data_IF_472637518890
#
_entry.id   IF_472637518890
#
_cell.length_a   1.000
_cell.length_b   1.000
_cell.length_c   1.000
_cell.angle_alpha   90.00
_cell.angle_beta   90.00
_cell.angle_gamma   90.00
#
_symmetry.space_group_name_H-M   'P 1'
#
loop_
_entity.id
_entity.type
_entity.pdbx_description
1 polymer ?
#
# COMPACT_ATOMS: atom_id res chain seq x y z
N UNK A 1 23.04 14.57 -15.62
CA UNK A 1 21.97 13.14 -15.84
C UNK A 1 20.68 13.81 -15.84
N UNK A 2 19.82 13.85 -17.25
CA UNK A 2 18.66 14.24 -17.25
C UNK A 2 17.46 13.42 -17.03
N UNK A 3 17.38 13.15 -15.72
CA UNK A 3 16.13 12.34 -14.94
C UNK A 3 14.86 12.21 -16.03
N UNK A 4 14.73 11.82 -16.71
CA UNK A 4 13.28 11.34 -17.54
C UNK A 4 12.26 11.38 -16.36
N UNK A 5 11.41 12.17 -16.75
CA UNK A 5 9.82 11.79 -15.72
C UNK A 5 9.18 10.64 -16.66
N UNK A 6 8.69 9.77 -16.11
CA UNK A 6 7.91 8.90 -16.68
C UNK A 6 6.05 8.95 -16.11
N UNK A 7 5.29 9.33 -17.21
CA UNK A 7 4.11 9.19 -16.85
C UNK A 7 3.26 8.56 -17.07
N UNK A 8 1.48 8.47 -17.35
CA UNK A 8 0.90 7.42 -17.91
C UNK A 8 -0.23 8.47 -18.64
N UNK A 9 -0.41 8.51 -19.70
CA UNK A 9 -1.45 9.59 -20.14
C UNK A 9 -2.80 9.12 -20.87
N UNK A 10 -3.58 9.69 -20.64
CA UNK A 10 -4.78 8.87 -21.22
C UNK A 10 -5.51 9.92 -22.89
N UNK A 11 -5.44 9.02 -23.76
CA UNK A 11 -5.63 9.95 -24.77
C UNK A 11 -6.98 9.37 -25.18
N UNK A 12 -7.88 9.91 -25.58
CA UNK A 12 -9.30 9.28 -26.05
C UNK A 12 -9.72 7.51 -25.47
N UNK A 13 -9.71 7.86 -24.40
CA UNK A 13 -9.72 6.54 -23.76
C UNK A 13 -9.05 5.22 -23.43
N UNK A 14 -7.95 5.41 -24.10
CA UNK A 14 -6.52 4.69 -23.96
C UNK A 14 -5.56 5.32 -23.33
N UNK A 15 -4.59 4.88 -22.29
CA UNK A 15 -3.69 4.69 -22.13
C UNK A 15 -2.35 4.84 -22.64
N UNK A 16 -1.46 5.47 -22.21
CA UNK A 16 -0.49 5.86 -23.12
C UNK A 16 1.02 6.08 -22.17
N UNK A 17 2.17 5.20 -21.95
CA UNK A 17 3.26 5.32 -21.34
C UNK A 17 4.36 6.58 -22.19
N UNK A 18 4.74 7.29 -21.53
CA UNK A 18 5.18 8.73 -21.62
C UNK A 18 6.78 8.73 -20.79
N UNK A 19 7.69 8.89 -21.09
CA UNK A 19 8.95 9.83 -20.82
C UNK A 19 9.41 10.72 -21.56
N UNK A 20 9.55 11.49 -20.52
CA UNK A 20 9.71 12.90 -20.67
C UNK A 20 10.81 13.91 -20.13
N UNK A 21 11.70 14.30 -21.56
CA UNK A 21 13.05 15.04 -20.47
C UNK A 21 12.81 16.75 -20.72
N UNK A 22 14.02 16.93 -20.18
CA UNK A 22 14.20 18.75 -20.07
C UNK A 22 12.43 19.12 -19.59
N UNK A 23 12.60 20.40 -20.43
CA UNK A 23 11.28 21.42 -19.91
C UNK A 23 9.84 20.71 -20.18
N UNK A 24 9.38 19.98 -20.68
CA UNK A 24 8.16 18.87 -20.84
C UNK A 24 7.94 17.66 -19.95
N UNK A 25 9.23 17.45 -19.58
CA UNK A 25 9.81 17.05 -18.08
C UNK A 25 9.33 17.48 -16.70
N UNK A 26 9.86 18.66 -16.25
CA UNK A 26 9.70 19.30 -15.98
C UNK A 26 8.14 20.08 -15.49
N UNK A 27 7.17 20.10 -16.81
CA UNK A 27 6.08 20.65 -16.91
C UNK A 27 5.15 19.48 -15.97
N UNK A 28 5.56 18.09 -16.55
CA UNK A 28 4.49 16.90 -16.40
C UNK A 28 4.92 16.33 -15.11
N UNK A 29 5.97 16.35 -14.39
CA UNK A 29 6.79 16.33 -13.09
C UNK A 29 5.78 16.87 -11.60
N UNK A 30 5.39 18.69 -12.51
CA UNK A 30 4.10 18.96 -11.68
C UNK A 30 3.17 18.65 -11.83
N UNK A 31 2.44 18.00 -12.50
CA UNK A 31 1.18 17.25 -12.78
C UNK A 31 0.72 16.02 -11.88
N UNK A 32 -0.66 16.23 -11.51
CA UNK A 32 -1.31 15.17 -10.38
C UNK A 32 -2.37 14.14 -11.13
N UNK A 33 -2.40 13.28 -11.03
CA UNK A 33 -3.26 12.43 -11.47
C UNK A 33 -4.97 13.09 -11.94
N UNK A 34 -5.30 13.04 -12.91
CA UNK A 34 -6.36 13.32 -13.31
C UNK A 34 -6.65 14.78 -13.84
N UNK A 35 -5.17 15.64 -14.02
CA UNK A 35 -5.15 17.05 -14.36
C UNK A 35 -5.43 16.38 -15.71
N UNK A 36 -5.94 17.38 -16.84
CA UNK A 36 -5.59 17.40 -18.42
C UNK A 36 -4.81 18.75 -18.42
N UNK A 37 -3.67 18.15 -19.42
CA UNK A 37 -2.99 18.45 -20.26
C UNK A 37 -2.48 18.40 -21.76
N UNK A 38 -2.54 19.42 -22.39
CA UNK A 38 -2.27 19.23 -24.02
C UNK A 38 -1.13 19.26 -23.90
N UNK A 39 -0.99 17.68 -24.68
CA UNK A 39 0.21 16.99 -25.44
C UNK A 39 0.43 17.13 -26.72
N UNK A 40 1.93 17.01 -27.25
CA UNK A 40 1.85 16.69 -28.79
C UNK A 40 2.89 15.99 -28.68
N UNK A 41 3.04 14.64 -29.86
CA UNK A 41 4.12 13.94 -29.85
C UNK A 41 3.48 12.76 -30.42
N UNK A 42 4.37 11.77 -31.11
CA UNK A 42 4.03 10.54 -31.72
C UNK A 42 3.64 9.44 -30.95
N UNK A 43 2.49 8.13 -31.17
CA UNK A 43 2.22 7.61 -30.49
C UNK A 43 2.89 6.22 -31.06
N UNK A 44 3.24 5.26 -30.72
CA UNK A 44 3.85 3.71 -31.32
C UNK A 44 2.86 2.42 -30.03
N UNK A 45 2.69 1.61 -30.87
CA UNK A 45 1.81 0.79 -29.83
C UNK A 45 3.23 -0.33 -28.76
N UNK A 46 3.09 -0.89 -27.99
CA UNK A 46 4.22 -1.55 -27.17
C UNK A 46 4.66 -2.57 -27.65
N UNK A 47 5.42 -2.67 -28.41
CA UNK A 47 6.53 -3.68 -28.71
C UNK A 47 7.38 -3.59 -27.75
N UNK A 48 7.54 -5.25 -27.50
CA UNK A 48 8.83 -5.68 -26.52
C UNK A 48 8.03 -6.43 -25.39
N UNK A 49 9.37 -6.99 -24.66
CA UNK A 49 9.43 -7.48 -23.01
C UNK A 49 8.41 -6.68 -22.33
N UNK A 50 8.23 -5.54 -22.11
CA UNK A 50 7.23 -4.97 -20.81
C UNK A 50 5.69 -4.81 -21.75
N UNK A 51 4.94 -5.63 -22.42
CA UNK A 51 3.82 -5.56 -22.89
C UNK A 51 2.68 -6.30 -21.93
N UNK A 52 3.53 -7.16 -21.42
CA UNK A 52 2.29 -7.74 -20.74
C UNK A 52 2.26 -6.46 -19.41
N UNK A 53 2.96 -5.89 -18.88
CA UNK A 53 2.86 -5.20 -17.48
C UNK A 53 2.26 -3.99 -18.30
N UNK A 54 2.52 -3.47 -19.38
CA UNK A 54 1.98 -2.51 -19.94
C UNK A 54 0.43 -2.60 -20.40
N UNK A 55 -0.48 -4.18 -20.95
CA UNK A 55 -1.64 -4.50 -20.75
C UNK A 55 -2.25 -4.74 -18.87
N UNK A 56 -1.20 -5.09 -18.31
CA UNK A 56 -2.32 -5.31 -17.16
C UNK A 56 -2.60 -3.46 -16.09
N UNK A 57 -2.03 -2.96 -16.67
CA UNK A 57 -1.77 -1.40 -16.57
C UNK A 57 -3.24 -0.69 -17.29
N UNK A 58 -3.72 -1.21 -18.53
CA UNK A 58 -4.31 -0.77 -19.14
C UNK A 58 -3.80 0.27 -20.04
N UNK A 59 -2.51 0.48 -20.06
CA UNK A 59 -1.94 0.80 -21.02
C UNK A 59 -1.71 -0.12 -22.26
N UNK A 60 -1.76 0.97 -23.60
CA UNK A 60 -1.74 0.48 -25.04
C UNK A 60 -0.69 0.56 -25.64
N UNK A 61 0.14 2.02 -25.42
CA UNK A 61 1.29 1.87 -26.30
C UNK A 61 1.97 3.07 -25.38
N UNK A 62 3.12 3.54 -25.61
CA UNK A 62 4.13 4.21 -26.19
C UNK A 62 3.98 5.95 -26.64
N UNK A 63 3.91 6.56 -25.88
CA UNK A 63 4.02 7.82 -26.50
C UNK A 63 5.27 9.04 -26.54
N UNK A 64 5.93 9.39 -27.27
CA UNK A 64 7.15 10.05 -26.99
C UNK A 64 6.52 11.82 -27.73
N UNK A 65 6.94 12.22 -26.66
CA UNK A 65 6.59 14.00 -26.62
C UNK A 65 7.02 14.86 -27.73
N UNK A 66 6.88 15.40 -28.08
CA UNK A 66 7.32 17.02 -29.06
C UNK A 66 7.75 18.02 -28.30
N UNK A 67 5.87 18.65 -27.94
CA UNK A 67 5.63 19.10 -26.65
C UNK A 67 4.90 19.30 -25.62
N UNK A 68 4.39 20.16 -24.85
CA UNK A 68 3.39 19.72 -23.31
C UNK A 68 3.12 21.54 -22.82
N UNK A 69 2.04 21.65 -23.38
CA UNK A 69 1.40 22.82 -23.01
C UNK A 69 1.25 23.30 -21.34
N UNK A 70 2.07 24.39 -21.37
CA UNK A 70 1.60 25.14 -19.59
C UNK A 70 -0.03 24.79 -19.09
N UNK A 71 -1.06 25.19 -20.24
CA UNK A 71 -2.24 24.85 -20.17
C UNK A 71 -2.81 23.67 -19.07
N UNK A 72 -3.30 23.18 -18.37
CA UNK A 72 -4.07 22.30 -17.98
C UNK A 72 -4.85 22.71 -17.01
N UNK A 73 -6.34 21.99 -17.28
CA UNK A 73 -7.42 21.86 -16.51
C UNK A 73 -6.92 21.20 -15.15
N UNK A 74 -8.19 20.92 -14.25
CA UNK A 74 -7.59 20.67 -12.78
C UNK A 74 -8.73 19.48 -12.72
N UNK A 75 -9.69 18.79 -13.60
CA UNK A 75 -9.83 17.77 -13.74
C UNK A 75 -11.58 17.52 -13.16
N UNK A 76 -12.36 16.62 -12.72
CA UNK A 76 -13.46 17.15 -11.83
C UNK A 76 -13.51 17.07 -10.52
N UNK A 77 -14.63 17.57 -9.74
CA UNK A 77 -14.67 18.53 -8.37
C UNK A 77 -13.96 17.27 -7.23
N UNK A 78 -14.07 16.07 -7.55
CA UNK A 78 -13.13 15.07 -6.38
C UNK A 78 -11.92 15.37 -7.09
N UNK A 79 -11.59 14.99 -7.98
CA UNK A 79 -9.88 15.12 -7.99
C UNK A 79 -9.55 16.32 -7.87
N UNK A 80 -9.67 17.45 -7.98
CA UNK A 80 -9.69 18.90 -7.62
C UNK A 80 -9.15 18.75 -5.84
N UNK A 81 -10.42 17.98 -5.33
CA UNK A 81 -10.30 18.32 -4.31
C UNK A 81 -8.76 17.31 -3.63
N UNK A 82 -8.68 15.87 -4.36
CA UNK A 82 -7.91 15.12 -3.96
C UNK A 82 -6.41 15.92 -4.27
N UNK A 83 -6.38 16.67 -4.81
CA UNK A 83 -5.13 17.18 -5.48
C UNK A 83 -4.34 18.17 -5.10
N UNK A 84 -5.42 19.35 -4.36
CA UNK A 84 -5.67 20.19 -3.23
C UNK A 84 -5.15 19.58 -2.01
N UNK A 85 -5.77 18.43 -1.90
CA UNK A 85 -5.15 17.63 -0.11
C UNK A 85 -4.12 17.36 0.09
N UNK A 86 -3.31 16.81 -0.89
CA UNK A 86 -2.04 16.23 -1.80
C UNK A 86 -1.16 17.18 -1.36
N UNK A 87 -1.29 18.44 -2.27
CA UNK A 87 -0.75 19.99 -2.24
C UNK A 87 -0.35 20.51 -0.45
N UNK A 88 -1.81 20.28 0.09
CA UNK A 88 -1.50 20.75 1.56
C UNK A 88 -0.62 19.91 2.19
N UNK A 89 -0.43 18.43 2.26
CA UNK A 89 0.05 17.45 2.46
C UNK A 89 1.40 17.38 2.17
N UNK A 90 1.80 17.69 1.16
CA UNK A 90 3.54 18.14 0.46
C UNK A 90 3.61 19.64 1.54
N UNK A 91 2.81 20.27 1.75
CA UNK A 91 3.25 21.90 2.21
C UNK A 91 3.26 21.39 3.61
N UNK A 92 2.84 20.32 4.20
CA UNK A 92 2.68 20.64 6.00
C UNK A 92 4.12 19.77 6.32
N UNK A 93 4.40 19.15 5.54
CA UNK A 93 5.82 17.99 5.68
C UNK A 93 7.37 18.88 4.66
N UNK A 94 7.02 19.99 4.28
CA UNK A 94 7.90 21.09 3.58
C UNK A 94 9.26 21.16 4.31
N UNK A 95 9.37 21.23 5.26
CA UNK A 95 10.66 21.10 5.90
C UNK A 95 11.68 19.89 6.64
N UNK A 96 10.45 18.47 6.26
CA UNK A 96 11.47 17.17 6.21
C UNK A 96 12.47 17.20 5.36
N UNK A 97 13.60 16.27 5.18
CA UNK A 97 14.16 16.49 4.45
C UNK A 97 13.74 15.06 3.06
N UNK A 98 14.61 15.56 1.85
CA UNK A 98 13.97 14.96 0.70
C UNK A 98 12.94 13.35 0.78
N UNK A 99 14.11 12.68 1.44
CA UNK A 99 14.03 11.19 1.37
C UNK A 99 12.86 10.93 2.72
N UNK A 100 13.22 11.58 3.52
CA UNK A 100 12.32 11.24 4.93
C UNK A 100 10.49 11.93 4.51
N UNK A 101 10.87 13.35 3.68
CA UNK A 101 9.25 13.31 3.05
C UNK A 101 8.64 12.34 1.80
N UNK A 102 9.96 11.96 1.29
CA UNK A 102 8.99 11.01 0.14
C UNK A 102 8.92 9.72 0.79
N UNK A 103 9.36 9.32 1.66
CA UNK A 103 9.33 8.16 2.48
C UNK A 103 7.48 8.23 3.11
N UNK A 104 7.38 9.29 4.04
CA UNK A 104 6.12 9.91 4.26
C UNK A 104 4.87 9.57 3.18
N UNK A 105 5.24 10.44 2.64
CA UNK A 105 4.25 10.30 1.11
C UNK A 105 4.14 9.12 1.03
N UNK A 106 5.17 8.28 0.61
CA UNK A 106 4.25 6.69 0.57
C UNK A 106 3.66 5.88 1.23
N UNK A 107 4.07 6.19 2.87
CA UNK A 107 3.39 5.21 4.06
C UNK A 107 1.92 6.01 4.30
N UNK A 108 2.15 7.41 3.81
CA UNK A 108 0.53 7.66 4.18
C UNK A 108 -0.65 7.86 2.93
N UNK A 109 0.02 8.58 1.52
CA UNK A 109 -1.03 8.81 0.74
C UNK A 109 -0.29 7.71 -0.66
N UNK A 110 0.49 7.07 -0.58
CA UNK A 110 1.20 6.20 -1.46
C UNK A 110 1.54 6.63 -2.62
N UNK A 111 2.71 8.00 -2.41
CA UNK A 111 3.48 8.79 -3.10
C UNK A 111 4.62 7.68 -3.36
N UNK A 112 4.85 7.39 -4.39
CA UNK A 112 6.08 6.65 -4.10
C UNK A 112 7.24 7.31 -5.55
N UNK A 113 7.29 8.62 -6.04
CA UNK A 113 7.31 9.27 -7.04
C UNK A 113 9.14 9.61 -6.80
N UNK A 114 8.82 10.52 -5.34
CA UNK A 114 10.21 10.65 -5.10
C UNK A 114 11.26 9.93 -3.77
N UNK A 115 10.64 8.46 -4.19
CA UNK A 115 11.29 7.71 -3.46
C UNK A 115 12.96 7.57 -3.92
N UNK A 116 13.89 7.44 -3.29
CA UNK A 116 15.28 7.09 -3.95
C UNK A 116 15.61 5.06 -4.06
N UNK A 117 16.14 5.13 -5.22
CA UNK A 117 16.23 3.80 -5.44
C UNK A 117 17.33 2.99 -4.62
N UNK A 118 17.89 3.39 -3.81
CA UNK A 118 18.77 2.96 -2.46
C UNK A 118 17.53 2.52 -1.50
N UNK A 119 16.24 3.21 -1.24
CA UNK A 119 15.19 3.19 -0.30
C UNK A 119 14.36 2.18 -0.75
N UNK A 120 14.17 2.45 -1.78
CA UNK A 120 13.32 1.07 -2.55
C UNK A 120 14.21 -0.49 -2.50
N UNK A 121 15.54 -0.62 -3.24
CA UNK A 121 15.97 -1.46 -2.58
C UNK A 121 16.06 -2.25 -0.81
N UNK A 122 16.42 -1.44 0.00
CA UNK A 122 16.70 -1.39 1.02
C UNK A 122 15.19 -1.96 1.70
N UNK A 123 13.81 -1.11 1.21
CA UNK A 123 12.33 -1.85 1.60
C UNK A 123 12.34 -3.13 0.87
N UNK A 124 12.95 -3.20 0.00
CA UNK A 124 12.85 -4.78 -0.78
C UNK A 124 13.28 -5.90 -0.13
N UNK A 125 14.95 -5.39 0.22
CA UNK A 125 15.86 -6.64 0.99
C UNK A 125 15.78 -6.99 2.25
N UNK A 126 14.77 -5.80 2.94
CA UNK A 126 13.89 -6.12 4.09
C UNK A 126 12.19 -7.00 4.07
N UNK A 127 11.96 -6.94 3.24
CA UNK A 127 10.83 -7.52 2.73
C UNK A 127 9.53 -6.36 3.35
N UNK A 128 10.01 -5.25 3.41
CA UNK A 128 9.37 -4.21 4.01
C UNK A 128 8.16 -3.63 2.71
N UNK A 129 8.62 -3.99 1.40
CA UNK A 129 8.24 -3.22 0.17
C UNK A 129 6.74 -2.80 -0.17
N UNK A 130 6.11 -3.51 0.96
CA UNK A 130 4.77 -3.03 1.19
C UNK A 130 4.36 -2.03 1.76
N UNK A 131 5.29 -1.37 2.38
CA UNK A 131 4.87 0.02 2.94
C UNK A 131 5.68 1.19 2.12
N UNK A 132 6.42 0.76 0.85
CA UNK A 132 6.77 2.34 0.18
C UNK A 132 5.46 2.64 -0.80
N UNK A 133 4.44 1.60 -0.63
CA UNK A 133 3.21 2.06 -1.19
C UNK A 133 1.87 2.15 0.04
N UNK A 134 0.89 2.32 -0.75
CA UNK A 134 -0.07 2.44 0.10
C UNK A 134 -0.47 0.72 0.27
N UNK A 135 -1.10 0.08 1.42
CA UNK A 135 -1.49 -0.57 1.68
C UNK A 135 -2.96 -0.78 2.29
N UNK A 136 -3.54 -2.05 1.88
CA UNK A 136 -5.08 -2.04 2.92
C UNK A 136 -4.92 -1.74 4.15
N UNK A 137 -3.95 -1.93 4.70
CA UNK A 137 -4.04 -1.54 6.69
C UNK A 137 -4.41 0.01 6.63
N UNK A 138 -3.82 1.15 5.39
CA UNK A 138 -3.99 2.15 5.92
C UNK A 138 -5.61 2.82 6.00
N UNK A 139 -6.49 1.90 5.23
CA UNK A 139 -7.93 1.85 5.63
C UNK A 139 -8.31 1.41 6.46
N UNK A 140 -8.17 0.38 7.42
CA UNK A 140 -8.27 -0.47 8.41
C UNK A 140 -7.79 1.21 9.42
N UNK A 141 -6.49 1.81 9.34
CA UNK A 141 -5.96 3.05 10.55
C UNK A 141 -7.09 3.85 10.20
N UNK A 142 -7.29 4.20 9.34
CA UNK A 142 -7.81 5.44 8.62
C UNK A 142 -9.31 5.04 9.37
N UNK A 143 -10.50 3.89 9.15
CA UNK A 143 -11.05 4.06 9.96
C UNK A 143 -10.98 3.61 11.47
N UNK A 144 -10.20 3.19 12.15
CA UNK A 144 -10.06 2.97 13.26
C UNK A 144 -9.87 4.51 14.27
N UNK A 145 -9.03 5.56 13.07
CA UNK A 145 -9.33 6.58 13.82
C UNK A 145 -10.13 7.61 13.38
N UNK A 146 -11.18 7.07 12.54
CA UNK A 146 -12.12 7.88 12.79
C UNK A 146 -13.46 7.27 14.00
N UNK A 147 -13.15 5.99 14.40
CA UNK A 147 -13.87 5.00 14.94
C UNK A 147 -14.80 5.78 16.35
N UNK A 148 -13.86 6.18 16.90
CA UNK A 148 -14.62 7.33 17.91
C UNK A 148 -15.65 8.36 17.22
N UNK A 149 -15.67 9.14 16.22
CA UNK A 149 -16.69 10.00 15.75
C UNK A 149 -17.83 9.05 15.39
N UNK A 150 -17.24 8.00 14.75
CA UNK A 150 -18.56 6.94 13.84
C UNK A 150 -19.57 6.19 14.92
N UNK A 151 -18.72 6.26 15.99
CA UNK A 151 -19.42 5.16 16.31
C UNK A 151 -20.61 6.29 17.51
N UNK A 152 -20.62 7.74 17.59
CA UNK A 152 -21.66 8.93 18.02
C UNK A 152 -22.87 8.79 16.95
N UNK A 153 -22.29 8.17 15.91
CA UNK A 153 -23.71 8.23 14.70
C UNK A 153 -24.62 7.07 14.69
N UNK A 154 -25.76 6.95 14.32
CA UNK A 154 -26.67 5.82 14.43
C UNK A 154 -26.32 5.26 12.98
N UNK A 155 -26.96 4.34 12.74
CA UNK A 155 -26.85 3.60 11.75
C UNK A 155 -26.87 3.71 10.46
N UNK A 156 -27.63 4.41 9.56
CA UNK A 156 -27.45 5.24 8.48
C UNK A 156 -26.26 6.45 8.01
N UNK A 157 -26.45 7.01 9.30
CA UNK A 157 -25.29 8.24 8.79
C UNK A 157 -24.09 7.86 9.05
N UNK A 158 -23.96 6.36 9.80
CA UNK A 158 -22.74 5.81 9.93
C UNK A 158 -22.30 5.42 8.69
N UNK A 159 -23.24 4.68 8.11
CA UNK A 159 -22.77 3.83 6.90
C UNK A 159 -22.33 4.87 5.96
N UNK A 160 -23.43 5.66 5.70
CA UNK A 160 -22.54 6.95 4.58
C UNK A 160 -21.20 8.20 5.03
N UNK A 161 -21.02 8.10 6.28
CA UNK A 161 -19.83 8.37 6.77
C UNK A 161 -19.24 7.40 6.48
N UNK A 162 -18.84 6.14 6.47
CA UNK A 162 -17.75 5.08 6.28
C UNK A 162 -17.36 5.06 4.33
N UNK A 163 -18.49 4.92 3.83
CA UNK A 163 -18.30 5.15 2.31
C UNK A 163 -17.90 6.52 1.84
N UNK A 164 -18.43 7.59 2.75
CA UNK A 164 -17.67 8.51 2.23
C UNK A 164 -15.99 8.70 2.32
N UNK A 165 -15.23 8.36 3.39
CA UNK A 165 -14.37 8.24 3.94
C UNK A 165 -13.75 7.42 3.36
N UNK A 166 -14.43 6.52 3.04
CA UNK A 166 -13.54 5.39 2.17
C UNK A 166 -12.95 5.90 0.67
N UNK A 167 -14.18 6.55 0.34
CA UNK A 167 -14.49 6.88 -1.08
C UNK A 167 -13.72 8.05 -1.35
N UNK A 168 -13.52 8.99 -0.45
CA UNK A 168 -11.68 9.86 -0.24
C UNK A 168 -11.06 9.49 -0.69
N UNK A 169 -10.68 8.25 0.71
CA UNK A 169 -9.51 8.01 0.85
C UNK A 169 -8.39 7.24 -0.59
N UNK A 170 -9.78 6.49 -1.15
CA UNK A 170 -9.39 5.94 -2.46
C UNK A 170 -9.16 6.43 -3.87
N UNK A 171 -9.56 8.26 -4.03
CA UNK A 171 -9.84 9.24 -4.77
C UNK A 171 -7.85 9.68 -4.67
N UNK A 172 -7.92 9.51 -3.21
CA UNK A 172 -6.56 10.24 -2.65
C UNK A 172 -5.36 9.18 -3.04
N UNK A 173 -5.70 7.80 -2.90
CA UNK A 173 -4.51 6.66 -3.36
C UNK A 173 -4.46 6.61 -4.54
N UNK A 174 -5.45 7.20 -5.24
CA UNK A 174 -5.48 6.67 -6.94
C UNK A 174 -6.10 5.27 -7.36
N UNK A 175 -7.04 4.70 -6.75
CA UNK A 175 -7.58 3.62 -7.02
C UNK A 175 -6.70 2.47 -6.71
N UNK A 176 -5.48 2.43 -5.94
CA UNK A 176 -4.30 1.58 -5.73
C UNK A 176 -5.45 -0.34 -5.63
N UNK A 177 -4.75 -1.47 -6.44
CA UNK A 177 -5.62 -2.42 -6.09
C UNK A 177 -5.60 -2.95 -4.67
N UNK A 178 -4.93 -2.91 -3.78
CA UNK A 178 -4.67 -2.71 -2.49
C UNK A 178 -5.95 -1.95 -1.38
N UNK A 179 -5.76 -0.82 -1.85
CA UNK A 179 -6.97 0.18 -1.42
C UNK A 179 -8.28 -0.36 -2.01
N UNK A 180 -8.44 -0.68 -2.80
CA UNK A 180 -9.83 -0.63 -3.77
C UNK A 180 -10.06 -1.88 -3.18
N UNK A 181 -9.42 -3.39 -2.87
CA UNK A 181 -10.15 -4.16 -1.76
C UNK A 181 -10.62 -4.00 -1.00
N UNK A 182 -9.26 -2.96 -0.02
CA UNK A 182 -10.10 -2.92 1.65
C UNK A 182 -11.10 -1.86 1.73
N UNK A 183 -11.46 -1.02 0.60
CA UNK A 183 -12.54 -0.76 0.65
C UNK A 183 -13.89 -1.41 0.75
N UNK A 184 -14.00 -2.31 -0.82
CA UNK A 184 -14.89 -3.74 -0.55
C UNK A 184 -14.88 -4.32 0.71
N UNK A 185 -13.58 -4.52 1.02
CA UNK A 185 -14.17 -5.84 2.25
C UNK A 185 -14.55 -4.66 3.50
N UNK A 186 -14.28 -3.24 3.57
CA UNK A 186 -14.95 -2.90 4.78
C UNK A 186 -16.45 -2.41 4.80
N UNK A 187 -16.50 -2.15 3.31
CA UNK A 187 -17.87 -1.60 2.29
C UNK A 187 -19.24 -3.03 3.31
N UNK A 188 -18.41 -4.01 2.96
CA UNK A 188 -19.00 -5.25 3.00
C UNK A 188 -19.25 -5.67 4.48
N UNK A 189 -18.27 -5.27 5.55
CA UNK A 189 -18.50 -5.52 6.55
C UNK A 189 -19.30 -4.45 7.83
N UNK A 190 -19.55 -3.53 7.02
CA UNK A 190 -19.87 -2.02 7.24
C UNK A 190 -21.71 -2.68 6.89
N UNK A 191 -21.97 -2.60 5.62
CA UNK A 191 -23.56 -3.49 5.26
C UNK A 191 -23.64 -4.91 6.20
N UNK A 192 -23.07 -5.80 6.32
CA UNK A 192 -22.99 -6.51 7.48
C UNK A 192 -23.83 -6.27 8.52
N UNK A 193 -22.90 -5.31 9.12
CA UNK A 193 -23.08 -5.03 10.05
C UNK A 193 -24.75 -4.01 9.97
N UNK A 194 -24.79 -3.59 8.99
CA UNK A 194 -26.08 -2.89 9.14
C UNK A 194 -27.25 -3.84 8.99
N UNK A 195 -27.40 -4.74 8.04
CA UNK A 195 -28.11 -5.61 7.78
C UNK A 195 -28.12 -6.85 8.93
N UNK A 196 -27.70 -7.03 9.92
CA UNK A 196 -27.19 -7.92 11.20
C UNK A 196 -26.61 -9.40 9.85
N UNK A 197 -25.68 -9.87 8.87
CA UNK A 197 -25.45 -10.49 8.69
C UNK A 197 -24.39 -10.84 9.13
N UNK A 198 -24.14 -12.14 9.67
CA UNK A 198 -22.88 -12.87 9.68
C UNK A 198 -21.75 -13.25 9.05
N UNK A 199 -21.09 -12.42 8.39
CA UNK A 199 -20.09 -12.37 7.54
C UNK A 199 -18.82 -13.04 8.20
N UNK A 200 -18.62 -14.33 8.27
CA UNK A 200 -16.72 -14.27 8.50
C UNK A 200 -16.07 -14.46 7.69
N UNK A 201 -15.00 -13.41 8.15
CA UNK A 201 -13.68 -13.00 7.31
C UNK A 201 -13.23 -13.81 6.23
N UNK A 202 -13.60 -15.24 5.82
CA UNK A 202 -13.60 -15.84 4.71
C UNK A 202 -14.10 -15.21 3.66
N UNK A 203 -15.67 -15.46 3.79
CA UNK A 203 -17.10 -14.90 2.98
C UNK A 203 -16.50 -13.38 2.60
N UNK A 204 -16.02 -12.48 3.24
CA UNK A 204 -15.82 -11.49 2.84
C UNK A 204 -14.32 -10.91 1.65
N UNK A 205 -13.71 -12.27 1.93
CA UNK A 205 -12.55 -12.10 1.01
C UNK A 205 -12.81 -12.48 -0.38
N UNK A 206 -13.96 -13.82 -0.16
CA UNK A 206 -14.79 -14.49 -1.43
C UNK A 206 -15.22 -13.52 -1.94
N UNK A 207 -16.17 -12.43 -1.82
CA UNK A 207 -17.60 -11.70 -2.19
C UNK A 207 -16.43 -10.58 -2.46
N UNK A 208 -15.19 -10.11 -2.10
CA UNK A 208 -14.59 -9.23 -2.68
C UNK A 208 -13.65 -9.29 -4.15
N UNK A 209 -13.06 -10.50 -3.65
CA UNK A 209 -12.54 -10.81 -5.01
C UNK A 209 -13.60 -11.25 -6.34
N UNK A 210 -14.28 -11.84 -5.92
CA UNK A 210 -15.62 -12.00 -7.12
C UNK A 210 -16.41 -10.12 -7.85
N UNK A 211 -16.18 -9.42 -6.65
CA UNK A 211 -17.30 -8.49 -7.10
C UNK A 211 -16.19 -7.35 -7.93
N UNK A 212 -14.63 -7.45 -7.71
CA UNK A 212 -13.41 -6.52 -8.08
C UNK A 212 -13.17 -7.52 -9.46
N UNK A 213 -12.86 -8.94 -9.73
CA UNK A 213 -13.07 -9.49 -10.83
C UNK A 213 -13.90 -9.56 -11.66
N UNK A 214 -14.78 -9.03 -11.27
CA UNK A 214 -15.99 -8.62 -12.10
C UNK A 214 -16.20 -7.21 -12.92
N UNK A 215 -15.47 -6.27 -12.27
CA UNK A 215 -15.50 -5.00 -12.61
C UNK A 215 -14.34 -5.06 -13.47
N UNK A 216 -13.18 -5.31 -13.03
CA UNK A 216 -11.97 -5.64 -14.17
C UNK A 216 -11.32 -7.07 -13.45
N UNK A 217 -11.30 -7.46 -14.55
CA UNK A 217 -10.55 -8.76 -14.68
C UNK A 217 -8.91 -8.78 -14.67
N UNK A 218 -8.03 -7.65 -15.37
CA UNK A 218 -6.77 -7.30 -15.27
C UNK A 218 -6.47 -7.37 -13.86
N UNK A 219 -7.11 -7.32 -12.77
CA UNK A 219 -7.17 -7.06 -11.80
C UNK A 219 -6.44 -8.86 -11.13
N UNK A 220 -6.88 -9.60 -11.79
CA UNK A 220 -5.73 -11.06 -11.71
C UNK A 220 -4.65 -10.87 -11.99
N UNK A 221 -4.18 -10.34 -12.63
CA UNK A 221 -3.07 -9.83 -13.48
C UNK A 221 -2.20 -9.22 -12.14
N UNK A 222 -2.72 -8.25 -11.75
CA UNK A 222 -1.74 -7.76 -10.57
C UNK A 222 -1.07 -8.36 -9.37
N UNK A 223 0.14 -8.22 -9.11
CA UNK A 223 1.10 -8.46 -8.33
C UNK A 223 0.43 -8.32 -6.95
N UNK A 224 0.03 -6.68 -7.14
CA UNK A 224 -0.19 -6.20 -5.74
C UNK A 224 -1.59 -6.67 -5.47
N UNK A 225 -2.28 -7.05 -5.91
CA UNK A 225 -3.65 -7.48 -5.71
C UNK A 225 -3.67 -8.73 -5.13
N UNK A 226 -2.85 -9.92 -6.26
CA UNK A 226 -2.10 -11.02 -5.40
C UNK A 226 -1.37 -11.02 -4.17
N UNK A 227 -0.54 -10.10 -4.00
CA UNK A 227 -0.07 -10.57 -2.74
C UNK A 227 -1.42 -9.85 -1.49
N UNK A 228 -1.70 -8.77 -1.98
CA UNK A 228 -2.86 -8.39 -1.24
C UNK A 228 -3.69 -9.66 -0.62
N UNK A 229 -4.46 -9.96 -1.67
CA UNK A 229 -5.70 -11.21 -1.27
C UNK A 229 -4.51 -12.14 -0.61
N UNK A 230 -2.84 -12.92 -1.06
CA UNK A 230 -2.61 -13.90 -0.24
C UNK A 230 -2.40 -13.64 1.17
N UNK A 231 -1.96 -12.48 1.32
CA UNK A 231 -1.54 -12.19 2.66
C UNK A 231 -3.05 -12.20 3.77
N UNK A 232 -3.98 -11.60 2.94
CA UNK A 232 -5.33 -11.48 3.85
C UNK A 232 -6.42 -12.91 4.16
N UNK A 233 -5.71 -13.99 2.85
CA UNK A 233 -5.95 -15.43 2.64
C UNK A 233 -5.11 -15.84 4.31
N UNK A 234 -4.05 -15.54 4.39
CA UNK A 234 -2.96 -16.38 5.15
C UNK A 234 -3.68 -16.04 6.43
N UNK A 235 -4.22 -14.64 6.88
CA UNK A 235 -4.64 -14.41 8.06
C UNK A 235 -5.87 -14.79 7.99
N UNK A 236 -6.86 -14.72 7.45
CA UNK A 236 -8.42 -15.81 7.50
C UNK A 236 -8.15 -17.38 8.16
N UNK A 237 -6.99 -17.65 7.68
CA UNK A 237 -7.11 -19.35 7.68
C UNK A 237 -6.00 -19.74 8.70
N UNK A 238 -5.01 -19.00 8.95
CA UNK A 238 -3.71 -19.44 9.46
C UNK A 238 -3.66 -18.39 10.65
N UNK A 239 -4.02 -17.30 11.09
CA UNK A 239 -3.66 -16.63 11.59
C UNK A 239 -4.19 -17.24 13.57
N UNK A 240 -5.15 -17.72 13.28
CA UNK A 240 -5.58 -18.13 14.55
C UNK A 240 -4.91 -19.49 15.14
N UNK A 241 -4.92 -20.38 14.04
CA UNK A 241 -3.94 -21.42 14.31
C UNK A 241 -2.29 -21.08 15.06
N UNK A 242 -1.86 -20.28 14.23
CA UNK A 242 -0.47 -19.72 14.27
C UNK A 242 -0.71 -19.14 16.07
N UNK A 243 -2.06 -18.07 16.23
CA UNK A 243 -2.03 -17.50 17.38
C UNK A 243 -1.80 -19.04 18.50
N UNK A 244 -2.58 -19.64 18.33
CA UNK A 244 -2.22 -20.75 19.02
C UNK A 244 -0.98 -21.49 19.91
N UNK A 245 -0.29 -21.93 18.14
CA UNK A 245 1.26 -22.13 18.40
C UNK A 245 2.46 -21.20 19.03
N UNK A 246 1.59 -19.96 19.09
CA UNK A 246 2.79 -19.07 19.37
C UNK A 246 2.93 -18.91 20.77
N UNK A 247 1.59 -19.36 21.76
CA UNK A 247 1.32 -18.86 23.02
C UNK A 247 0.46 -17.33 23.00
N UNK A 248 0.03 -16.94 21.46
CA UNK A 248 -1.01 -15.36 21.50
C UNK A 248 -1.24 -15.34 20.47
N UNK A 249 -2.30 -14.84 19.94
CA UNK A 249 -2.82 -13.92 19.06
C UNK A 249 -1.86 -12.61 19.05
N UNK A 250 -0.63 -12.78 18.57
CA UNK A 250 0.03 -11.72 18.69
C UNK A 250 0.78 -10.98 17.27
N UNK A 251 1.39 -9.71 17.44
CA UNK A 251 1.67 -9.18 15.61
C UNK A 251 2.59 -10.10 15.15
N UNK A 252 3.41 -11.44 15.64
CA UNK A 252 4.29 -12.12 14.83
C UNK A 252 3.27 -13.05 14.35
N UNK A 253 2.34 -13.75 14.91
CA UNK A 253 1.21 -14.72 14.24
C UNK A 253 0.30 -14.30 13.10
N UNK A 254 0.65 -12.83 13.22
CA UNK A 254 -0.23 -12.42 12.22
C UNK A 254 0.65 -12.64 10.73
N UNK A 255 1.84 -11.90 11.28
CA UNK A 255 3.07 -11.53 10.34
C UNK A 255 3.35 -12.72 9.73
N UNK A 256 3.63 -14.06 10.46
CA UNK A 256 4.16 -15.14 10.20
C UNK A 256 2.38 -15.77 8.80
N UNK A 257 1.53 -15.32 9.25
CA UNK A 257 0.43 -15.64 8.46
C UNK A 257 0.10 -15.41 7.17
N UNK A 258 0.39 -14.26 7.28
CA UNK A 258 -0.11 -13.18 6.06
C UNK A 258 1.48 -13.47 5.12
N UNK A 259 2.52 -13.39 5.62
CA UNK A 259 3.76 -14.81 4.79
C UNK A 259 3.95 -15.37 4.33
N UNK A 260 3.21 -16.38 5.04
CA UNK A 260 2.66 -17.77 4.77
C UNK A 260 1.93 -18.00 3.06
N UNK A 261 1.22 -16.77 3.40
CA UNK A 261 -0.07 -16.35 2.25
C UNK A 261 0.66 -15.75 1.14
N UNK A 262 1.46 -14.74 1.49
CA UNK A 262 1.97 -13.71 0.24
C UNK A 262 3.11 -15.19 -0.44
N UNK A 263 3.56 -15.38 0.43
CA UNK A 263 5.32 -16.68 -0.08
C UNK A 263 4.91 -17.14 -1.64
N UNK A 264 4.10 -17.61 -1.89
CA UNK A 264 3.62 -17.91 -3.45
C UNK A 264 3.78 -17.36 -4.22
N UNK A 265 3.39 -15.90 -4.36
CA UNK A 265 3.12 -14.78 -5.40
C UNK A 265 4.20 -14.53 -5.07
N UNK A 266 5.22 -14.27 -3.87
CA UNK A 266 6.59 -13.47 -3.51
C UNK A 266 7.38 -14.36 -4.42
N UNK A 267 7.44 -15.20 -4.70
CA UNK A 267 8.52 -16.67 -5.12
C UNK A 267 8.37 -16.77 -6.59
N UNK A 268 7.02 -16.72 -7.00
CA UNK A 268 6.97 -16.44 -8.43
C UNK A 268 7.31 -15.25 -9.36
N UNK A 269 6.99 -14.21 -8.54
CA UNK A 269 7.36 -12.61 -8.97
C UNK A 269 8.87 -12.24 -8.51
N UNK A 270 9.46 -12.49 -7.77
CA UNK A 270 10.43 -12.13 -6.87
C UNK A 270 11.63 -12.70 -6.76
N UNK A 271 11.18 -14.14 -6.85
CA UNK A 271 12.27 -15.26 -6.79
C UNK A 271 12.87 -15.47 -5.09
N UNK A 272 12.65 -14.49 -4.25
CA UNK A 272 12.89 -14.52 -3.03
C UNK A 272 11.94 -13.83 -1.79
N UNK A 273 12.00 -14.30 -0.68
CA UNK A 273 11.31 -13.81 0.26
C UNK A 273 11.92 -13.64 1.63
N UNK A 274 12.34 -12.90 2.22
CA UNK A 274 13.43 -12.46 3.13
C UNK A 274 13.02 -13.03 4.51
N UNK A 275 13.63 -13.98 5.22
CA UNK A 275 13.30 -14.10 6.15
C UNK A 275 13.09 -13.05 7.39
N UNK A 276 14.77 -12.01 7.38
CA UNK A 276 14.40 -10.89 8.20
C UNK A 276 13.24 -10.20 8.67
N UNK A 277 12.32 -10.39 7.35
CA UNK A 277 10.83 -9.65 7.06
C UNK A 277 9.65 -10.26 8.30
N UNK A 278 10.09 -11.51 9.29
CA UNK A 278 9.27 -11.38 9.99
C UNK A 278 9.71 -10.83 11.31
N UNK A 279 10.79 -10.12 12.13
CA UNK A 279 11.24 -9.26 12.41
C UNK A 279 10.90 -8.19 12.14
N UNK A 280 11.40 -7.31 10.91
CA UNK A 280 11.43 -6.60 10.10
C UNK A 280 9.81 -5.62 10.13
N UNK A 281 8.42 -6.37 10.30
CA UNK A 281 7.52 -6.52 9.85
C UNK A 281 6.74 -6.16 11.16
N UNK A 282 7.09 -6.72 12.54
CA UNK A 282 6.13 -5.88 13.69
C UNK A 282 7.01 -4.56 13.82
N UNK A 283 8.13 -4.43 14.03
CA UNK A 283 8.94 -3.16 14.36
C UNK A 283 8.81 -1.90 13.17
N UNK A 284 8.51 -2.15 11.79
CA UNK A 284 7.99 -1.44 11.22
C UNK A 284 6.73 -0.60 11.10
N UNK A 285 5.55 -1.83 11.06
CA UNK A 285 4.01 -1.82 10.84
C UNK A 285 3.70 -0.58 12.55
N UNK A 286 4.16 -1.12 13.49
CA UNK A 286 3.88 -0.89 14.91
C UNK A 286 3.66 0.93 14.71
N UNK A 287 5.05 0.92 14.55
CA UNK A 287 5.25 2.90 13.96
C UNK A 287 4.95 3.43 12.93
N UNK A 288 4.94 2.68 11.34
CA UNK A 288 4.34 3.00 10.47
C UNK A 288 2.51 3.21 10.47
N UNK A 289 1.82 2.61 11.29
CA UNK A 289 0.33 2.32 11.68
C UNK A 289 -0.13 4.20 12.45
N UNK A 290 1.23 4.20 13.27
CA UNK A 290 1.17 5.26 14.28
C UNK A 290 1.46 6.92 13.04
N UNK A 291 2.25 6.66 12.20
CA UNK A 291 2.74 8.02 11.34
C UNK A 291 1.28 8.00 10.43
N UNK A 292 0.65 7.22 9.90
CA UNK A 292 -0.51 7.14 9.30
C UNK A 292 -1.34 7.51 10.10
N UNK A 293 -1.85 7.18 11.28
CA UNK A 293 -2.94 7.80 12.07
C UNK A 293 -3.35 9.08 12.54
N UNK A 294 -1.63 9.67 12.73
CA UNK A 294 -1.10 10.82 13.43
C UNK A 294 -0.25 11.47 12.21
N UNK A 295 0.39 11.22 11.71
CA UNK A 295 1.22 11.86 10.70
C UNK A 295 -0.29 12.67 9.30
N UNK A 296 -1.07 12.00 9.20
CA UNK A 296 -2.14 12.37 8.30
C UNK A 296 -2.50 13.59 8.82
N UNK A 297 -3.54 13.62 10.09
CA UNK A 297 -4.13 14.85 10.28
C UNK A 297 -2.98 16.17 10.42
N UNK A 298 -1.56 15.50 11.34
CA UNK A 298 -0.53 16.57 11.41
C UNK A 298 -0.09 17.55 10.38
N UNK A 299 0.09 16.75 9.37
CA UNK A 299 0.63 17.19 8.42
C UNK A 299 -0.88 17.98 7.11
N UNK A 300 -1.76 17.55 7.34
CA UNK A 300 -2.88 18.84 6.73
C UNK A 300 -2.76 19.64 7.88
N UNK A 301 -3.08 19.50 9.10
CA UNK A 301 -3.08 20.94 9.58
C UNK A 301 -1.17 21.81 9.64
N UNK A 302 -0.39 21.07 9.50
CA UNK A 302 0.95 21.77 8.91
C UNK A 302 0.70 22.24 7.39
N UNK A 303 0.30 22.02 6.37
CA UNK A 303 -0.46 22.72 5.39
C UNK A 303 -1.53 23.42 5.58
N UNK A 304 -1.86 23.64 6.35
CA UNK A 304 -3.14 24.65 6.17
C UNK A 304 -2.74 25.74 7.21
N UNK A 305 -1.70 25.60 8.07
CA UNK A 305 -1.01 26.48 9.16
C UNK A 305 0.20 26.99 9.23
N UNK A 306 0.94 27.10 7.91
CA UNK A 306 2.60 27.43 8.03
C UNK A 306 3.56 27.69 9.45
N UNK A 307 2.45 28.09 10.21
CA UNK A 307 3.67 28.29 11.40
C UNK A 307 3.61 26.97 12.42
N UNK A 308 2.74 25.85 12.21
CA UNK A 308 3.00 25.10 12.78
C UNK A 308 3.25 23.57 11.92
N UNK A 309 3.97 24.21 10.50
CA UNK A 309 4.62 23.02 9.77
C UNK A 309 5.71 22.74 9.89
N UNK A 310 7.33 23.55 10.84
CA UNK A 310 8.16 22.88 11.54
C UNK A 310 7.99 22.31 12.22
N UNK A 311 7.06 22.23 13.13
CA UNK A 311 7.13 21.81 14.13
C UNK A 311 6.42 19.97 14.01
N UNK A 312 5.35 20.00 13.38
CA UNK A 312 4.73 18.98 12.63
C UNK A 312 6.06 17.74 11.60
N UNK A 313 6.67 18.81 11.33
CA UNK A 313 8.20 17.88 10.37
C UNK A 313 9.30 17.64 11.26
N UNK A 314 9.15 18.11 12.12
CA UNK A 314 9.99 17.50 13.24
C UNK A 314 9.89 16.48 14.07
N UNK A 315 8.36 16.35 13.99
CA UNK A 315 7.95 15.23 15.52
C UNK A 315 7.75 13.95 13.91
N UNK A 316 7.29 14.39 12.83
CA UNK A 316 6.83 13.34 11.99
C UNK A 316 8.56 12.47 12.04
N UNK A 317 9.38 13.33 11.16
CA UNK A 317 10.52 12.94 11.18
C UNK A 317 11.03 11.86 11.93
N UNK A 318 11.35 11.76 13.51
CA UNK A 318 11.84 10.80 14.29
C UNK A 318 11.32 9.15 13.75
N UNK A 319 9.53 9.52 13.60
CA UNK A 319 8.89 7.90 13.13
C UNK A 319 9.34 7.72 11.94
N UNK A 320 9.19 8.59 11.04
CA UNK A 320 9.61 8.22 9.45
C UNK A 320 11.40 7.84 9.64
N UNK A 321 12.02 8.13 10.11
CA UNK A 321 13.49 7.59 10.52
C UNK A 321 13.63 6.11 11.17
N UNK A 322 12.84 6.05 12.16
CA UNK A 322 12.32 4.48 12.49
C UNK A 322 12.56 3.63 11.65
N UNK A 323 11.62 3.53 10.43
CA UNK A 323 10.98 2.94 9.55
C UNK A 323 12.01 2.97 8.82
N UNK A 324 12.47 4.11 8.44
CA UNK A 324 13.72 4.00 7.09
C UNK A 324 15.05 2.66 8.22
N UNK A 325 14.78 3.67 9.00
CA UNK A 325 16.72 2.28 9.99
C UNK A 325 16.09 1.07 10.02
N UNK A 326 14.80 0.78 10.07
CA UNK A 326 14.30 -0.51 10.41
C UNK A 326 15.07 -1.50 9.17
N UNK A 327 14.52 -0.47 7.92
CA UNK A 327 14.17 -1.30 6.63
C UNK A 327 16.14 -1.32 6.10
N UNK A 328 16.90 -0.17 6.77
CA UNK A 328 17.91 -0.28 6.52
C UNK A 328 18.96 -1.30 7.39
N UNK A 329 18.96 -1.29 8.55
CA UNK A 329 19.69 -2.22 9.40
C UNK A 329 18.99 -4.14 8.74
N UNK A 330 17.59 -3.92 8.27
CA UNK A 330 17.05 -5.35 8.15
C UNK A 330 17.89 -5.83 7.02
N UNK A 331 18.02 -4.59 5.70
CA UNK A 331 18.52 -4.98 4.55
C UNK A 331 20.37 -5.46 4.78
N UNK A 332 20.71 -4.48 5.56
CA UNK A 332 22.04 -5.25 6.03
C UNK A 332 22.13 -6.69 6.61
N UNK A 333 21.79 -7.10 7.34
CA UNK A 333 21.63 -8.41 7.90
C UNK A 333 20.79 -9.38 7.32
N UNK A 334 20.00 -8.99 6.09
CA UNK A 334 19.10 -9.77 5.13
C UNK A 334 20.07 -11.00 4.74
N UNK A 335 20.33 -12.36 5.23
CA UNK A 335 20.60 -13.32 4.42
C UNK A 335 20.15 -13.44 3.48
N UNK A 336 21.28 -13.89 2.02
CA UNK A 336 20.99 -13.89 0.51
C UNK A 336 21.15 -15.75 0.18
N UNK A 337 20.47 -16.27 -0.61
CA UNK A 337 20.69 -17.32 -1.38
C UNK A 337 20.25 -18.52 -0.05
N UNK A 338 21.08 -19.46 0.08
CA UNK A 338 21.14 -20.70 0.76
C UNK A 338 20.85 -20.44 2.38
N UNK A 339 21.62 -19.18 2.61
CA UNK A 339 21.61 -19.08 3.87
C UNK A 339 19.91 -18.57 4.36
N UNK A 340 19.35 -17.84 3.39
CA UNK A 340 18.06 -17.59 3.86
C UNK A 340 16.65 -19.17 3.79
N UNK A 341 17.08 -19.59 2.77
CA UNK A 341 16.55 -20.86 2.72
C UNK A 341 16.27 -22.15 3.76
N UNK A 342 17.36 -22.09 4.06
CA UNK A 342 18.04 -22.79 5.37
C UNK A 342 17.47 -22.30 6.87
N UNK A 343 16.95 -20.68 6.43
CA UNK A 343 16.47 -20.33 7.95
C UNK A 343 15.13 -20.39 8.11
N UNK A 344 14.40 -20.17 6.45
CA UNK A 344 12.92 -20.61 6.50
C UNK A 344 12.62 -22.29 6.87
N UNK A 345 13.18 -22.81 6.19
CA UNK A 345 13.39 -24.74 6.77
C UNK A 345 13.22 -24.18 8.15
N UNK A 346 14.27 -23.70 8.99
CA UNK A 346 14.44 -24.00 10.54
C UNK A 346 13.19 -23.07 11.12
N UNK A 347 12.22 -22.07 10.49
CA UNK A 347 11.35 -21.45 10.43
C UNK A 347 9.70 -22.39 10.89
N UNK A 348 9.80 -23.27 9.50
CA UNK A 348 9.10 -24.43 9.30
C UNK A 348 9.23 -25.69 10.31
N UNK A 349 10.29 -25.65 11.07
CA UNK A 349 11.18 -27.04 11.66
C UNK A 349 10.14 -26.65 13.27
N UNK A 350 10.78 -25.41 13.11
CA UNK A 350 10.22 -24.74 14.48
C UNK A 350 8.30 -24.70 14.79
N UNK A 351 7.60 -24.48 13.68
CA UNK A 351 6.56 -24.63 13.87
C UNK A 351 5.86 -25.48 13.94
N UNK A 352 6.67 -26.37 13.05
CA UNK A 352 5.64 -28.09 12.80
C UNK A 352 6.13 -29.02 14.28
N UNK A 353 7.12 -28.18 15.64
CA UNK A 353 7.66 -29.27 16.14
C UNK A 353 6.65 -28.27 18.05
N UNK A 354 6.27 -26.88 17.61
CA UNK A 354 5.68 -26.25 18.27
C UNK A 354 3.94 -26.89 18.28
N UNK A 355 3.50 -27.76 16.45
CA UNK A 355 2.58 -28.35 16.19
C UNK A 355 2.35 -29.78 17.43
N UNK A 356 3.46 -30.42 16.95
CA UNK A 356 3.63 -31.62 17.69
C UNK A 356 3.57 -31.56 19.19
N UNK A 357 4.16 -30.71 19.63
CA UNK A 357 4.05 -30.49 21.49
C UNK A 357 2.61 -30.17 21.77
N UNK A 358 1.86 -29.33 21.21
CA UNK A 358 0.52 -29.15 21.23
C UNK A 358 -0.75 -30.39 21.46
N UNK A 359 -0.36 -30.79 20.13
CA UNK A 359 -1.10 -32.46 19.85
C UNK A 359 -0.62 -33.47 21.45
N UNK A 360 0.34 -33.57 21.61
CA UNK A 360 0.94 -34.03 23.04
C UNK A 360 0.89 -33.59 24.52
N UNK A 361 0.05 -32.00 24.42
CA UNK A 361 -0.37 -31.52 25.40
C UNK A 361 -2.01 -32.04 25.29
N UNK A 362 -1.91 -32.10 24.59
CA UNK A 362 -3.90 -32.60 24.33
C UNK A 362 -4.62 -34.57 24.62
N UNK A 363 -3.34 -35.39 24.43
CA UNK A 363 -3.46 -36.67 24.29
C UNK A 363 -3.35 -36.78 26.12
N UNK A 364 -1.99 -36.09 26.88
CA UNK A 364 -1.82 -36.21 28.36
C UNK A 364 -2.79 -35.74 29.11
N UNK A 365 -3.35 -34.87 28.70
CA UNK A 365 -4.77 -34.50 29.37
C UNK A 365 -6.26 -35.30 29.18
N UNK A 366 -5.77 -36.02 28.20
CA UNK A 366 -7.39 -37.11 28.22
C UNK A 366 -7.39 -37.91 28.43
N UNK A 367 -5.90 -38.84 28.86
CA UNK A 367 -5.87 -39.98 30.03
C UNK A 367 -5.75 -39.85 31.66
#
# INVERSE_FOLDING_TARGET
>A
VSHGVGTVLQLHGMRYRVVAYGASGAHLAQRLAGEHVRVVGTCRETAGPYSRYDRITHVVGRMSLTSVSEEFSEGSMAIRAANRMRRTLVGGVSSMSHDMRALFLGLVIGDDREQPRSMISDFRSSGLSHLCAVSGQNVAYLLAAMSPLLQRLRRTPKLIAIVAVIGWFVVLTRAEPSVLRAAVMAGLVALSGAFGWGMNARTVLACTVIALLMIDPMLAWSVGFGLSVGATAGLAWLSASLGKLVGGRGVVAATLAAQLGTMPVSLVVFGYVPVVSLIANPLALTVAGAVMMIGLPCALLGGAFSAVEPLVSACMTIPVMWVAGVARVASHISPHGTVNIALWFCVGAWVWRQRRNMARRHTDVAG
#
